data_IF_750539950613
#
_entry.id   IF_750539950613
#
_cell.length_a   1.000
_cell.length_b   1.000
_cell.length_c   1.000
_cell.angle_alpha   90.00
_cell.angle_beta   90.00
_cell.angle_gamma   90.00
#
_symmetry.space_group_name_H-M   'P 1'
#
loop_
_entity.id
_entity.type
_entity.pdbx_description
1 polymer ?
#
# COMPACT_ATOMS: atom_id res chain seq x y z
N UNK A 1 -27.94 -17.87 0.88
CA UNK A 1 -27.72 -16.97 1.35
C UNK A 1 -29.43 -16.17 2.62
N UNK A 2 -28.82 -15.86 3.38
CA UNK A 2 -30.17 -15.18 4.48
C UNK A 2 -30.48 -13.82 3.64
N UNK A 3 -31.61 -13.55 3.71
CA UNK A 3 -32.51 -12.43 2.76
C UNK A 3 -31.77 -10.61 3.48
N UNK A 4 -31.48 -10.52 4.91
CA UNK A 4 -31.03 -9.50 5.18
C UNK A 4 -29.34 -9.25 4.30
N UNK A 5 -28.19 -10.39 3.81
CA UNK A 5 -27.21 -10.08 3.33
C UNK A 5 -27.18 -9.91 2.01
N UNK A 6 -28.33 -10.85 0.97
CA UNK A 6 -28.71 -10.33 -0.54
C UNK A 6 -29.32 -9.16 -0.65
N UNK A 7 -29.75 -8.50 0.76
CA UNK A 7 -30.12 -6.69 0.99
C UNK A 7 -29.33 -5.97 0.74
N UNK A 8 -27.90 -6.09 1.45
CA UNK A 8 -26.56 -5.32 1.58
C UNK A 8 -25.62 -6.18 0.56
N UNK A 9 -25.31 -7.10 -0.40
CA UNK A 9 -25.20 -7.20 -1.56
C UNK A 9 -25.84 -6.32 -2.54
N UNK A 10 -26.87 -6.39 -3.20
CA UNK A 10 -27.77 -5.58 -3.73
C UNK A 10 -26.86 -3.62 -2.96
N UNK A 11 -27.26 -3.25 -2.36
CA UNK A 11 -26.95 -2.24 -1.67
C UNK A 11 -25.68 -2.11 -2.23
N UNK A 12 -24.37 -2.63 -2.11
CA UNK A 12 -22.65 -2.65 -2.04
C UNK A 12 -22.81 -2.47 -3.70
N UNK A 13 -23.53 -3.06 -4.53
CA UNK A 13 -23.03 -3.29 -5.25
C UNK A 13 -23.70 -1.74 -6.45
N UNK A 14 -24.74 -1.50 -6.08
CA UNK A 14 -25.25 -0.13 -6.17
C UNK A 14 -24.38 1.25 -5.92
N UNK A 15 -23.70 1.22 -4.51
CA UNK A 15 -22.65 2.18 -4.36
C UNK A 15 -21.77 2.15 -5.23
N UNK A 16 -21.04 0.71 -5.75
CA UNK A 16 -20.23 0.82 -6.60
C UNK A 16 -20.33 1.06 -8.30
N UNK A 17 -21.35 0.88 -8.79
CA UNK A 17 -22.33 1.16 -10.07
C UNK A 17 -22.22 2.75 -10.31
N UNK A 18 -22.07 3.41 -9.76
CA UNK A 18 -22.45 4.65 -9.65
C UNK A 18 -21.62 5.57 -10.20
N UNK A 19 -19.70 5.03 -9.69
CA UNK A 19 -18.91 5.48 -10.32
C UNK A 19 -18.34 5.22 -11.41
N UNK A 20 -17.71 5.72 -12.48
CA UNK A 20 -16.92 5.44 -13.86
C UNK A 20 -15.90 4.43 -13.26
N UNK A 21 -15.13 3.93 -14.56
CA UNK A 21 -14.29 2.86 -14.27
C UNK A 21 -13.11 3.68 -13.56
N UNK A 22 -12.52 4.80 -14.50
CA UNK A 22 -11.38 5.65 -14.08
C UNK A 22 -11.30 6.24 -13.21
N UNK A 23 -12.64 6.78 -11.99
CA UNK A 23 -12.50 6.80 -11.01
C UNK A 23 -11.94 5.52 -9.93
N UNK A 24 -12.85 4.63 -10.42
CA UNK A 24 -12.39 2.96 -9.71
C UNK A 24 -11.17 2.64 -9.78
N UNK A 25 -10.64 2.39 -10.62
CA UNK A 25 -9.15 1.91 -11.16
C UNK A 25 -8.19 3.00 -10.51
N UNK A 26 -8.35 4.35 -10.00
CA UNK A 26 -7.25 5.33 -8.91
C UNK A 26 -7.78 5.68 -7.75
N UNK A 27 -9.01 5.34 -7.25
CA UNK A 27 -9.10 6.52 -5.95
C UNK A 27 -9.13 5.40 -4.43
N UNK A 28 -8.69 4.29 -4.72
CA UNK A 28 -7.81 3.43 -3.53
C UNK A 28 -6.63 3.42 -3.87
N UNK A 29 -5.38 3.75 -4.68
CA UNK A 29 -4.34 4.20 -5.30
C UNK A 29 -3.19 4.98 -4.67
N UNK A 30 -4.08 6.36 -4.05
CA UNK A 30 -3.95 7.25 -4.06
C UNK A 30 -3.77 7.98 -2.62
N UNK A 31 -3.12 8.71 -2.32
CA UNK A 31 -3.04 9.53 -0.71
C UNK A 31 -2.69 8.47 0.41
N UNK A 32 -3.47 8.39 1.02
CA UNK A 32 -3.67 7.67 2.49
C UNK A 32 -4.05 6.12 2.26
N UNK A 33 -4.59 6.28 0.98
CA UNK A 33 -4.76 4.88 0.53
C UNK A 33 -4.21 4.23 -0.18
N UNK A 34 -2.26 4.82 -0.61
CA UNK A 34 -1.56 4.59 -1.48
C UNK A 34 -1.16 3.07 -0.70
N UNK A 35 -1.29 1.72 -1.35
CA UNK A 35 -0.86 0.64 -0.87
C UNK A 35 0.62 0.45 -0.33
N UNK A 36 1.50 1.41 -0.97
CA UNK A 36 3.11 1.92 -0.57
C UNK A 36 3.14 2.57 1.05
N UNK A 37 1.94 3.38 1.80
CA UNK A 37 1.81 3.62 2.46
C UNK A 37 0.69 3.46 3.57
N UNK A 38 -0.03 3.13 3.01
CA UNK A 38 -1.27 2.52 3.76
C UNK A 38 -0.71 1.17 4.57
N UNK A 39 -1.19 1.31 6.25
CA UNK A 39 -0.59 0.42 7.16
C UNK A 39 -1.28 -0.63 6.55
N UNK A 40 -2.70 -0.66 6.67
CA UNK A 40 -3.32 -1.89 5.95
C UNK A 40 -3.24 -2.90 4.92
N UNK A 41 -2.51 -2.08 3.98
CA UNK A 41 -2.05 -3.07 2.98
C UNK A 41 -0.37 -3.27 2.89
N UNK A 42 0.36 -2.45 4.08
CA UNK A 42 1.48 -2.82 4.33
C UNK A 42 1.44 -4.03 4.80
N UNK A 43 0.38 -4.47 6.23
CA UNK A 43 0.27 -5.37 7.04
C UNK A 43 -0.55 -6.30 6.15
N UNK A 44 -1.32 -6.49 5.40
CA UNK A 44 -1.51 -7.46 4.50
C UNK A 44 -0.50 -8.48 3.36
N UNK A 45 0.33 -7.09 3.24
CA UNK A 45 1.78 -7.55 2.63
C UNK A 45 2.75 -8.65 3.34
N UNK A 46 2.81 -7.87 4.31
CA UNK A 46 3.64 -8.42 5.58
C UNK A 46 3.35 -9.85 6.15
N UNK A 47 2.03 -9.89 6.14
CA UNK A 47 1.15 -11.83 6.40
C UNK A 47 1.68 -12.52 5.48
N UNK A 48 1.47 -11.89 4.12
CA UNK A 48 1.96 -13.34 2.67
C UNK A 48 3.18 -13.37 3.06
N UNK A 49 4.18 -12.44 3.35
CA UNK A 49 5.88 -12.49 3.36
C UNK A 49 6.50 -13.33 4.06
N UNK A 50 5.88 -13.32 5.57
CA UNK A 50 5.07 -14.21 6.46
C UNK A 50 5.52 -15.53 5.94
N UNK A 51 4.23 -15.72 5.54
CA UNK A 51 3.77 -17.18 5.39
C UNK A 51 4.53 -17.58 4.46
N UNK A 52 5.49 -16.66 3.42
CA UNK A 52 6.05 -17.25 2.32
C UNK A 52 7.65 -18.15 3.14
N UNK A 53 7.99 -17.09 3.34
CA UNK A 53 9.87 -16.59 4.21
C UNK A 53 9.62 -16.76 5.43
N UNK A 54 8.63 -16.93 6.42
CA UNK A 54 8.75 -16.99 7.72
C UNK A 54 9.51 -15.48 8.30
N UNK A 55 9.79 -15.55 9.46
CA UNK A 55 10.77 -14.54 9.95
C UNK A 55 12.15 -13.65 9.10
N UNK A 56 12.05 -14.49 8.21
CA UNK A 56 13.45 -13.92 7.55
C UNK A 56 13.85 -12.59 7.33
N UNK A 57 12.18 -11.32 6.92
CA UNK A 57 12.50 -10.31 6.21
C UNK A 57 11.93 -9.57 7.85
N UNK A 58 11.86 -9.62 9.41
CA UNK A 58 10.99 -8.90 10.05
C UNK A 58 11.95 -8.08 10.43
N UNK A 59 12.86 -7.52 10.10
CA UNK A 59 13.59 -6.19 10.07
C UNK A 59 13.21 -5.73 8.82
N UNK A 60 13.08 -6.22 7.71
CA UNK A 60 12.74 -4.93 6.67
C UNK A 60 11.18 -4.66 6.54
N UNK A 61 10.33 -5.69 7.23
CA UNK A 61 8.80 -5.28 7.48
C UNK A 61 8.83 -4.44 8.76
N UNK A 62 9.43 -4.15 9.81
CA UNK A 62 9.46 -3.10 11.04
C UNK A 62 10.06 -1.84 10.18
N UNK A 63 11.00 -1.74 9.11
CA UNK A 63 11.23 -0.32 8.72
C UNK A 63 10.39 -0.22 7.70
N UNK A 64 9.53 -1.30 7.11
CA UNK A 64 8.35 -0.35 6.18
C UNK A 64 7.49 0.08 6.87
N UNK A 65 7.08 -0.33 7.65
CA UNK A 65 5.81 0.22 9.13
C UNK A 65 6.45 1.59 9.40
N UNK A 66 7.54 1.70 9.96
CA UNK A 66 7.86 3.25 10.13
C UNK A 66 8.49 3.77 8.92
N UNK A 67 8.28 3.61 7.68
CA UNK A 67 8.33 4.63 6.31
C UNK A 67 6.69 4.71 6.36
N UNK A 68 5.85 3.76 6.28
CA UNK A 68 4.50 4.30 6.11
C UNK A 68 4.00 4.92 6.62
N UNK A 69 4.42 5.18 8.20
CA UNK A 69 4.18 6.40 9.38
C UNK A 69 4.39 7.47 9.03
N UNK A 70 5.94 7.32 8.68
CA UNK A 70 6.98 8.92 8.42
C UNK A 70 6.47 9.10 7.10
N UNK A 71 6.04 8.64 5.99
CA UNK A 71 5.19 8.98 4.61
C UNK A 71 4.10 9.77 5.20
N UNK A 72 3.02 8.93 5.63
CA UNK A 72 1.67 9.48 6.37
C UNK A 72 1.66 10.73 6.76
N UNK A 73 3.28 11.09 8.16
CA UNK A 73 2.91 12.20 8.54
C UNK A 73 3.34 13.57 7.22
N UNK A 74 4.21 12.89 6.55
CA UNK A 74 4.83 14.36 5.52
C UNK A 74 3.69 14.55 4.51
N UNK A 75 2.87 13.81 4.59
CA UNK A 75 1.38 13.69 3.51
C UNK A 75 0.47 14.78 3.95
N UNK A 76 0.59 14.60 5.34
CA UNK A 76 -0.35 15.81 6.33
C UNK A 76 -0.13 16.77 6.13
N UNK A 77 1.84 16.92 6.31
CA UNK A 77 2.47 18.13 6.13
C UNK A 77 2.08 18.90 4.81
N UNK A 78 2.23 17.68 3.59
CA UNK A 78 1.95 18.51 2.16
C UNK A 78 0.69 19.03 1.82
N UNK A 79 -0.16 18.18 2.78
CA UNK A 79 -1.82 18.64 2.87
C UNK A 79 -2.12 19.54 3.59
N UNK A 80 -1.50 20.32 4.54
CA UNK A 80 -1.89 21.30 5.25
C UNK A 80 -1.00 22.45 4.55
N UNK A 81 -0.47 22.31 3.30
CA UNK A 81 0.47 23.38 2.27
C UNK A 81 1.66 23.98 3.13
N UNK A 82 2.49 23.57 3.93
CA UNK A 82 3.34 23.65 4.68
C UNK A 82 4.88 23.91 3.48
N UNK A 83 4.79 25.49 3.89
CA UNK A 83 6.24 26.11 3.39
C UNK A 83 7.65 25.14 3.47
N UNK A 84 8.27 24.93 1.93
CA UNK A 84 9.31 24.63 1.51
C UNK A 84 10.66 24.75 2.47
N UNK A 85 10.52 25.88 3.12
CA UNK A 85 11.63 26.34 4.38
C UNK A 85 11.50 26.29 5.46
N UNK A 86 9.99 25.95 6.18
CA UNK A 86 9.42 25.48 6.85
C UNK A 86 9.81 23.77 7.44
N UNK A 87 9.81 23.18 6.12
CA UNK A 87 10.14 21.55 6.14
C UNK A 87 11.81 21.18 6.07
N UNK A 88 12.52 22.95 5.51
CA UNK A 88 13.86 22.75 5.13
C UNK A 88 14.20 22.95 7.25
N UNK A 89 13.56 23.87 7.80
CA UNK A 89 13.65 23.84 9.48
C UNK A 89 13.15 22.61 10.43
N UNK A 90 12.05 21.78 9.79
CA UNK A 90 12.00 20.51 10.18
C UNK A 90 13.32 19.69 10.06
N UNK A 91 14.12 19.26 8.49
CA UNK A 91 15.25 19.01 8.37
C UNK A 91 16.29 18.90 9.31
N UNK A 92 16.35 20.47 9.40
CA UNK A 92 17.64 21.01 10.43
C UNK A 92 17.23 20.59 11.80
N UNK A 93 16.09 20.51 12.57
CA UNK A 93 15.51 20.28 13.64
C UNK A 93 15.96 19.08 13.79
N UNK A 94 15.91 18.18 13.00
CA UNK A 94 15.94 16.46 12.83
C UNK A 94 17.36 15.98 13.32
N UNK A 95 18.34 17.00 12.14
CA UNK A 95 19.66 16.77 12.43
C UNK A 95 20.20 17.31 13.74
N UNK A 96 19.87 18.09 14.14
CA UNK A 96 20.13 18.18 15.65
C UNK A 96 19.27 17.87 17.17
N UNK A 97 18.57 16.70 16.24
CA UNK A 97 17.90 15.66 17.40
C UNK A 97 16.88 16.15 18.29
N UNK A 98 16.18 17.55 17.59
CA UNK A 98 15.27 18.14 18.17
C UNK A 98 13.69 17.95 18.40
N UNK A 99 13.03 17.85 19.12
CA UNK A 99 11.27 17.46 18.69
C UNK A 99 10.65 18.13 18.54
N UNK A 100 10.55 19.46 18.08
CA UNK A 100 10.34 20.96 16.90
C UNK A 100 11.14 21.68 16.50
N UNK A 101 9.99 22.27 15.17
CA UNK A 101 10.83 23.34 14.77
C UNK A 101 10.19 24.50 14.18
N UNK A 102 10.02 25.16 15.15
CA UNK A 102 8.99 26.61 15.26
C UNK A 102 7.95 25.79 15.83
N UNK A 103 6.08 25.85 15.10
CA UNK A 103 5.25 25.45 15.64
C UNK A 103 5.17 24.05 15.35
N UNK A 104 5.69 23.75 14.61
CA UNK A 104 5.92 22.01 14.08
C UNK A 104 6.54 21.07 15.28
N UNK A 105 5.45 20.32 15.64
CA UNK A 105 6.06 19.13 16.72
C UNK A 105 6.17 17.95 16.03
N UNK A 106 7.58 17.23 16.30
CA UNK A 106 7.98 15.98 15.31
C UNK A 106 8.08 15.14 16.28
N UNK A 107 7.03 14.25 15.99
CA UNK A 107 6.43 13.26 16.57
C UNK A 107 7.87 12.25 16.74
N UNK A 108 8.19 11.47 18.07
CA UNK A 108 8.95 10.62 18.16
C UNK A 108 9.51 9.93 17.51
N UNK A 109 8.21 8.84 16.66
CA UNK A 109 8.49 8.05 16.12
C UNK A 109 9.33 8.46 14.51
N UNK A 110 9.00 9.67 13.80
CA UNK A 110 10.14 10.28 12.97
C UNK A 110 11.17 11.01 13.72
N UNK A 111 11.28 11.35 14.80
CA UNK A 111 12.79 11.43 14.88
C UNK A 111 13.70 10.32 14.99
N UNK A 112 13.02 9.50 16.01
CA UNK A 112 14.01 7.95 16.04
C UNK A 112 14.15 6.84 14.58
N UNK A 113 12.95 7.57 13.48
CA UNK A 113 13.01 6.62 12.48
C UNK A 113 14.57 7.41 11.47
N UNK A 114 14.59 8.97 12.00
CA UNK A 114 15.49 9.87 11.37
C UNK A 114 16.81 9.26 11.41
N UNK A 115 17.21 9.34 12.73
CA UNK A 115 18.12 8.91 13.28
C UNK A 115 18.82 7.41 13.02
N UNK A 116 17.69 6.36 13.16
CA UNK A 116 18.36 4.75 12.27
C UNK A 116 18.41 5.38 11.16
N UNK A 117 18.45 6.11 10.21
CA UNK A 117 18.36 5.77 8.69
C UNK A 117 20.11 6.39 8.41
N UNK A 118 20.61 5.53 7.23
CA UNK A 118 22.32 6.12 7.19
C UNK A 118 21.73 7.03 5.89
N UNK A 119 22.44 8.17 5.91
CA UNK A 119 22.42 9.35 5.27
C UNK A 119 23.13 9.38 4.05
N UNK A 120 23.11 9.65 2.43
CA UNK A 120 21.52 10.42 2.95
C UNK A 120 19.98 9.33 2.53
N UNK A 121 18.64 9.87 3.24
CA UNK A 121 18.22 9.23 3.21
C UNK A 121 16.80 9.27 3.08
N UNK A 122 15.56 8.37 2.63
CA UNK A 122 14.48 9.62 2.05
C UNK A 122 13.93 10.49 2.64
N UNK A 123 14.17 10.14 3.93
CA UNK A 123 13.38 11.61 4.39
C UNK A 123 14.24 12.86 4.33
N UNK A 124 15.64 12.40 3.90
CA UNK A 124 16.54 13.76 3.47
C UNK A 124 15.42 14.28 2.14
N UNK A 125 15.88 13.34 1.79
CA UNK A 125 15.47 13.46 0.04
C UNK A 125 13.21 14.44 0.12
N UNK A 126 12.84 13.66 0.90
CA UNK A 126 10.89 14.23 1.37
C UNK A 126 11.43 15.51 1.93
N UNK A 127 12.15 16.04 2.83
CA UNK A 127 12.51 17.28 3.42
C UNK A 127 13.08 18.27 2.54
N UNK A 128 13.87 18.14 1.67
CA UNK A 128 14.56 18.77 0.76
C UNK A 128 14.30 18.79 -0.67
N UNK A 129 13.24 18.57 -0.75
CA UNK A 129 12.13 18.77 -2.07
C UNK A 129 11.76 19.94 -2.64
N UNK A 130 11.91 20.06 -4.13
CA UNK A 130 11.57 21.21 -4.43
C UNK A 130 10.11 21.59 -5.07
N UNK A 131 9.44 22.62 -5.37
CA UNK A 131 8.21 22.91 -4.77
C UNK A 131 7.44 23.19 -6.49
N UNK A 132 8.05 22.57 -7.70
CA UNK A 132 7.60 22.26 -8.83
C UNK A 132 7.09 20.89 -9.04
N UNK A 133 7.31 20.24 -7.81
CA UNK A 133 6.83 18.85 -8.33
C UNK A 133 5.65 19.08 -6.79
N UNK A 134 5.38 19.71 -6.26
CA UNK A 134 4.73 19.58 -5.16
C UNK A 134 3.24 19.44 -5.09
N UNK A 135 2.58 19.66 -6.64
CA UNK A 135 1.50 20.09 -6.39
C UNK A 135 0.74 18.67 -6.73
N UNK A 136 0.97 17.90 -6.59
CA UNK A 136 0.63 16.27 -7.24
C UNK A 136 0.68 15.25 -5.40
N UNK A 137 1.29 16.07 -4.52
CA UNK A 137 1.10 15.16 -3.62
C UNK A 137 3.00 14.95 -3.58
N UNK A 138 2.99 13.62 -2.63
CA UNK A 138 4.14 13.06 -2.09
C UNK A 138 5.17 12.80 -3.40
N UNK A 139 6.46 12.55 -3.85
CA UNK A 139 6.84 12.47 -4.54
C UNK A 139 7.05 10.63 -4.78
N UNK A 140 6.71 10.56 -6.39
CA UNK A 140 6.41 9.29 -6.95
C UNK A 140 7.83 8.33 -6.46
N UNK A 141 9.15 9.12 -6.60
CA UNK A 141 10.58 8.11 -6.10
C UNK A 141 10.60 7.96 -4.84
N UNK A 142 9.60 8.81 -4.15
CA UNK A 142 10.06 8.32 -2.47
C UNK A 142 8.78 7.18 -2.49
N UNK A 143 7.93 7.91 -2.80
CA UNK A 143 6.59 6.39 -2.91
C UNK A 143 7.32 5.39 -2.72
N UNK A 144 8.08 4.66 -3.77
CA UNK A 144 8.64 3.90 -4.66
C UNK A 144 9.77 3.50 -3.75
N UNK A 145 10.60 3.78 -2.59
CA UNK A 145 11.61 3.55 -2.05
C UNK A 145 11.75 1.70 -1.41
N UNK A 146 10.05 1.61 -0.44
CA UNK A 146 10.51 0.52 -0.30
C UNK A 146 9.48 -0.59 -1.37
N UNK A 147 9.15 -0.49 -2.38
CA UNK A 147 8.55 -1.30 -3.73
C UNK A 147 9.90 -1.57 -4.23
N UNK A 148 10.69 -0.91 -4.21
CA UNK A 148 12.22 -0.75 -5.09
C UNK A 148 13.10 -2.06 -4.11
N UNK A 149 13.03 -1.73 -3.07
CA UNK A 149 13.75 -2.89 -2.19
C UNK A 149 13.27 -4.03 -1.95
N UNK A 150 12.02 -3.83 -1.78
CA UNK A 150 11.25 -5.71 -1.88
C UNK A 150 11.35 -6.28 -3.29
N UNK A 151 11.31 -5.24 -4.42
CA UNK A 151 11.21 -5.79 -5.87
C UNK A 151 12.95 -7.09 -5.37
N UNK A 152 13.65 -6.11 -5.12
CA UNK A 152 15.13 -6.35 -4.96
C UNK A 152 15.66 -7.40 -4.15
N UNK A 153 15.20 -7.55 -3.63
CA UNK A 153 15.69 -8.68 -1.97
C UNK A 153 14.83 -9.76 -2.40
N UNK A 154 13.60 -9.71 -3.47
CA UNK A 154 12.84 -10.85 -3.41
C UNK A 154 13.21 -11.68 -4.64
N UNK A 155 13.54 -10.34 -5.75
CA UNK A 155 13.98 -11.11 -7.00
C UNK A 155 14.84 -12.14 -6.50
N UNK A 156 15.74 -12.73 -5.83
CA UNK A 156 16.79 -14.34 -5.76
C UNK A 156 16.13 -14.74 -5.01
N UNK A 157 14.97 -14.76 -4.54
CA UNK A 157 14.12 -16.16 -3.89
C UNK A 157 13.15 -16.95 -4.51
N UNK A 158 13.41 -17.90 -4.31
CA UNK A 158 12.55 -19.25 -4.78
C UNK A 158 11.68 -20.37 -3.31
N UNK A 159 10.74 -19.78 -3.08
CA UNK A 159 9.87 -20.90 -2.56
C UNK A 159 8.65 -21.24 -3.25
N UNK A 160 8.04 -22.37 -2.58
CA UNK A 160 7.14 -22.89 -3.17
C UNK A 160 5.77 -21.91 -3.52
N UNK A 161 4.79 -22.07 -4.16
CA UNK A 161 4.23 -20.99 -4.29
C UNK A 161 2.91 -21.13 -3.45
N UNK A 162 2.61 -20.28 -2.65
CA UNK A 162 1.23 -20.01 -2.07
C UNK A 162 -0.50 -19.71 -2.66
N UNK A 163 -1.15 -20.67 -2.34
CA UNK A 163 -2.33 -20.62 -2.73
C UNK A 163 -3.24 -19.54 -2.02
N UNK A 164 -3.68 -18.01 -2.60
CA UNK A 164 -4.46 -17.18 -2.19
C UNK A 164 -5.53 -16.05 -2.68
N UNK A 165 -6.56 -16.44 -1.84
CA UNK A 165 -7.80 -15.37 -2.25
C UNK A 165 -7.73 -14.10 -1.39
N UNK A 166 -8.39 -13.06 -2.51
CA UNK A 166 -8.14 -11.74 -2.33
C UNK A 166 -9.89 -11.39 -2.67
N UNK A 167 -10.61 -10.87 -0.80
CA UNK A 167 -11.65 -10.70 -1.06
C UNK A 167 -12.30 -9.21 -1.10
N UNK A 168 -13.54 -8.82 -2.36
CA UNK A 168 -12.82 -7.63 -2.69
C UNK A 168 -12.38 -6.50 -3.33
N UNK A 169 -10.97 -7.15 -3.92
CA UNK A 169 -9.72 -6.66 -4.89
C UNK A 169 -9.74 -5.55 -5.46
N UNK A 170 -11.03 -4.68 -5.37
CA UNK A 170 -11.37 -4.01 -6.11
C UNK A 170 -10.56 -3.59 -7.65
N UNK A 171 -10.12 -2.76 -8.30
CA UNK A 171 -9.25 -2.91 -9.19
C UNK A 171 -8.16 -3.37 -9.18
N UNK A 172 -7.60 -4.66 -8.43
CA UNK A 172 -6.17 -4.78 -8.17
C UNK A 172 -5.50 -3.84 -7.87
N UNK A 173 -6.56 -3.56 -6.56
CA UNK A 173 -5.76 -2.32 -5.64
C UNK A 173 -4.74 -2.74 -4.49
N UNK A 174 -4.65 -4.06 -3.89
CA UNK A 174 -3.55 -4.09 -3.28
C UNK A 174 -2.32 -4.93 -4.24
N UNK A 175 -3.38 -6.47 -5.32
CA UNK A 175 -2.26 -6.96 -6.07
C UNK A 175 -1.58 -6.43 -7.18
N UNK A 176 -1.91 -4.98 -7.55
CA UNK A 176 -0.88 -4.15 -8.33
C UNK A 176 0.68 -4.16 -7.48
N UNK A 177 0.66 -4.14 -6.40
CA UNK A 177 1.56 -3.56 -5.69
C UNK A 177 2.28 -5.01 -5.22
N UNK A 178 1.24 -6.16 -5.00
CA UNK A 178 1.51 -7.22 -5.10
C UNK A 178 2.99 -7.82 -6.07
N UNK A 179 2.55 -7.53 -7.50
CA UNK A 179 2.87 -7.42 -8.47
C UNK A 179 4.43 -6.49 -8.20
N UNK A 180 4.27 -5.26 -8.06
CA UNK A 180 5.89 -4.32 -8.40
C UNK A 180 6.35 -4.53 -7.48
N UNK A 181 6.19 -5.05 -6.20
CA UNK A 181 6.66 -5.51 -4.98
C UNK A 181 8.25 -7.02 -5.65
N UNK A 182 7.08 -7.21 -6.60
CA UNK A 182 7.91 -8.98 -6.65
C UNK A 182 7.17 -10.19 -5.85
N UNK A 183 6.19 -10.07 -5.00
CA UNK A 183 5.85 -11.18 -4.42
C UNK A 183 4.62 -11.86 -5.10
N UNK A 184 3.88 -11.16 -6.46
CA UNK A 184 3.35 -12.16 -7.26
C UNK A 184 2.77 -13.13 -7.70
N UNK A 185 4.61 -13.55 -7.57
CA UNK A 185 5.09 -14.58 -8.68
C UNK A 185 5.40 -16.02 -7.23
N UNK A 186 5.42 -15.57 -6.38
CA UNK A 186 5.03 -16.68 -5.64
C UNK A 186 3.81 -16.85 -5.27
N UNK A 187 2.79 -16.37 -5.75
CA UNK A 187 0.93 -16.36 -5.86
C UNK A 187 0.49 -17.62 -6.56
N UNK A 188 -0.30 -18.64 -6.19
CA UNK A 188 -1.34 -18.87 -6.80
C UNK A 188 -2.85 -17.86 -6.48
N UNK A 189 -2.84 -16.88 -7.28
CA UNK A 189 -3.87 -15.62 -6.69
C UNK A 189 -4.94 -16.12 -7.44
N UNK A 190 -6.21 -15.64 -6.73
CA UNK A 190 -7.41 -15.04 -7.22
C UNK A 190 -7.91 -14.13 -6.11
N UNK A 191 -8.01 -13.53 -7.10
CA UNK A 191 -8.78 -11.84 -6.43
C UNK A 191 -10.24 -11.91 -7.10
N UNK A 192 -11.44 -11.16 -6.20
CA UNK A 192 -12.70 -11.36 -6.12
C UNK A 192 -13.12 -10.19 -6.10
N UNK A 193 -14.27 -9.42 -6.88
CA UNK A 193 -14.77 -8.35 -6.60
C UNK A 193 -16.80 -7.85 -7.52
N UNK A 194 -17.51 -7.90 -6.63
CA UNK A 194 -19.14 -7.86 -6.37
C UNK A 194 -18.69 -6.96 -7.56
N UNK A 195 -18.55 -5.99 -7.94
CA UNK A 195 -18.54 -5.10 -8.97
C UNK A 195 -17.42 -5.06 -10.33
N UNK A 196 -18.61 -5.52 -11.51
CA UNK A 196 -18.41 -5.65 -13.31
C UNK A 196 -16.42 -4.66 -13.53
N UNK A 197 -17.07 -3.37 -12.93
CA UNK A 197 -16.04 -2.48 -13.20
C UNK A 197 -14.89 -2.27 -13.06
N UNK A 198 -14.74 -2.98 -11.59
CA UNK A 198 -13.42 -3.01 -10.82
C UNK A 198 -12.50 -4.63 -11.76
N UNK A 199 -13.82 -5.73 -11.64
CA UNK A 199 -12.58 -6.33 -12.31
C UNK A 199 -12.02 -6.32 -13.71
N UNK A 200 -12.97 -5.85 -14.75
CA UNK A 200 -12.65 -5.53 -15.88
C UNK A 200 -11.46 -4.36 -16.01
N UNK A 201 -10.91 -3.77 -14.81
CA UNK A 201 -10.24 -2.60 -14.93
C UNK A 201 -9.03 -3.39 -14.71
N UNK A 202 -8.69 -4.72 -13.62
CA UNK A 202 -8.01 -5.58 -13.07
C UNK A 202 -7.55 -6.69 -14.04
N UNK A 203 -8.20 -6.85 -14.99
CA UNK A 203 -8.17 -7.92 -16.24
C UNK A 203 -7.27 -7.17 -17.17
N UNK A 204 -7.92 -5.34 -16.94
CA UNK A 204 -7.08 -4.67 -18.32
C UNK A 204 -5.60 -4.40 -17.67
N UNK A 205 -5.42 -4.54 -16.57
CA UNK A 205 -3.79 -4.27 -15.91
C UNK A 205 -2.76 -5.34 -15.83
N UNK A 206 -3.45 -6.44 -15.42
CA UNK A 206 -3.14 -7.98 -15.53
C UNK A 206 -4.06 -8.86 -15.94
N UNK A 207 -3.73 -9.03 -16.90
CA UNK A 207 -4.41 -9.97 -17.47
C UNK A 207 -3.90 -11.64 -17.51
N UNK A 208 -2.72 -12.04 -17.07
CA UNK A 208 -2.79 -13.37 -16.68
C UNK A 208 -3.07 -13.53 -15.79
N UNK A 209 -3.58 -12.52 -14.65
CA UNK A 209 -3.89 -13.03 -12.99
C UNK A 209 -5.39 -13.61 -13.00
N UNK A 210 -5.38 -13.84 -12.29
CA UNK A 210 -7.42 -14.72 -12.07
C UNK A 210 -8.00 -13.50 -11.17
N UNK A 211 -8.82 -12.81 -11.76
CA UNK A 211 -10.20 -11.66 -11.19
C UNK A 211 -10.81 -12.33 -11.69
N UNK A 212 -11.99 -12.62 -10.57
CA UNK A 212 -13.38 -13.29 -11.04
C UNK A 212 -14.76 -12.00 -10.29
N UNK A 213 -15.73 -11.39 -11.23
CA UNK A 213 -16.95 -11.03 -10.38
C UNK A 213 -17.67 -12.07 -9.38
N UNK A 214 -17.57 -11.57 -8.46
CA UNK A 214 -18.04 -12.85 -7.24
C UNK A 214 -18.35 -12.17 -6.28
N UNK A 215 -18.87 -13.00 -5.28
CA UNK A 215 -19.61 -12.70 -4.04
C UNK A 215 -18.80 -13.15 -2.46
N UNK A 216 -18.40 -12.67 -1.82
CA UNK A 216 -17.46 -12.99 -0.60
C UNK A 216 -18.13 -13.98 0.17
N UNK A 217 -19.40 -13.62 -0.22
CA UNK A 217 -20.53 -14.92 0.91
C UNK A 217 -20.81 -16.11 0.05
N UNK A 218 -20.36 -16.40 -1.59
CA UNK A 218 -20.65 -16.96 -2.54
C UNK A 218 -19.60 -17.49 -2.99
N UNK A 219 -18.21 -17.71 -2.30
CA UNK A 219 -17.13 -18.37 -2.87
C UNK A 219 -17.73 -19.39 -3.60
N UNK A 220 -16.93 -19.54 -5.22
CA UNK A 220 -17.33 -20.94 -5.81
C UNK A 220 -15.74 -21.94 -5.35
N UNK A 221 -15.52 -21.88 -4.17
CA UNK A 221 -14.24 -22.76 -3.91
C UNK A 221 -14.61 -23.84 -2.50
N UNK A 222 -13.83 -25.09 -2.79
CA UNK A 222 -14.38 -25.97 -2.04
C UNK A 222 -13.56 -25.75 -0.36
N UNK A 223 -14.00 -25.74 0.74
CA UNK A 223 -13.43 -25.90 1.92
C UNK A 223 -12.05 -26.14 2.28
N UNK A 224 -11.13 -24.75 2.28
CA UNK A 224 -9.47 -25.73 2.64
C UNK A 224 -8.59 -25.25 0.80
N UNK A 225 -9.67 -25.05 -0.14
CA UNK A 225 -8.89 -25.31 -1.22
C UNK A 225 -7.92 -23.94 -1.26
N UNK A 226 -7.61 -23.28 -0.14
CA UNK A 226 -6.89 -21.66 -0.57
C UNK A 226 -5.73 -21.57 0.89
N UNK A 227 -4.61 -21.27 0.82
CA UNK A 227 -4.21 -21.76 2.15
C UNK A 227 -3.78 -19.91 2.82
N UNK A 228 -4.19 -19.02 2.19
CA UNK A 228 -4.66 -17.85 2.59
C UNK A 228 -5.71 -16.83 2.31
N UNK A 229 -6.68 -16.39 2.89
CA UNK A 229 -7.32 -15.65 2.50
C UNK A 229 -6.59 -13.87 2.87
N UNK A 230 -7.44 -12.89 1.87
CA UNK A 230 -6.89 -11.78 2.01
C UNK A 230 -8.81 -10.80 1.97
#
# INVERSE_FOLDING_TARGET
>A
MNHRLQKETRGLRKSWDRHDQATLCQYLVRDVEDPRINIQSILCRHFLIERLFGDRYAYLQDQEIRFGLVMNWLLRLVKQGVRIDHLQSILIALLDSADHSGDFEIPRYVSETFAGLSRPNYLFGALNWYPEERAAGLPEYLLNTFEKIWNQVLSNDSVETLSALEVACGSANDYRFFESFGIARFLQYRGIDLCPKNIANAHWMFPDADFQVGNALEIAASDASMEVCI
#
